data_IF_346069451310
#
_entry.id   IF_346069451310
#
_cell.length_a   1.000
_cell.length_b   1.000
_cell.length_c   1.000
_cell.angle_alpha   90.00
_cell.angle_beta   90.00
_cell.angle_gamma   90.00
#
_symmetry.space_group_name_H-M   'P 1'
#
loop_
_entity.id
_entity.type
_entity.pdbx_description
1 polymer ?
#
# COMPACT_ATOMS: atom_id res chain seq x y z
N UNK A 1 18.57 -46.92 -8.55
CA UNK A 1 18.46 -46.10 -7.29
C UNK A 1 19.20 -44.96 -7.61
N UNK A 2 20.28 -44.56 -8.25
CA UNK A 2 20.71 -43.60 -8.84
C UNK A 2 19.68 -42.54 -9.95
N UNK A 3 19.52 -43.40 -10.91
CA UNK A 3 18.87 -42.58 -11.81
C UNK A 3 16.93 -41.61 -11.36
N UNK A 4 16.74 -42.37 -10.35
CA UNK A 4 15.47 -41.74 -9.54
C UNK A 4 16.10 -40.43 -8.32
N UNK A 5 17.42 -40.49 -8.10
CA UNK A 5 18.22 -39.33 -7.51
C UNK A 5 18.39 -38.52 -8.17
N UNK A 6 18.64 -38.47 -9.54
CA UNK A 6 19.10 -37.27 -10.12
C UNK A 6 18.15 -36.64 -10.71
N UNK A 7 16.65 -37.20 -10.64
CA UNK A 7 15.53 -36.92 -11.56
C UNK A 7 14.67 -36.08 -10.61
N UNK A 8 14.81 -36.18 -9.38
CA UNK A 8 14.45 -35.68 -7.97
C UNK A 8 15.49 -34.23 -8.10
N UNK A 9 16.66 -34.45 -8.23
CA UNK A 9 17.75 -33.23 -8.60
C UNK A 9 17.27 -32.05 -9.33
N UNK A 10 17.15 -32.50 -10.54
CA UNK A 10 16.70 -31.51 -11.53
C UNK A 10 15.41 -31.05 -11.46
N UNK A 11 14.46 -31.38 -10.66
CA UNK A 11 13.00 -31.00 -10.45
C UNK A 11 13.08 -30.00 -9.05
N UNK A 12 13.74 -29.73 -8.09
CA UNK A 12 14.38 -29.09 -7.11
C UNK A 12 15.19 -27.92 -7.64
N UNK A 13 16.15 -28.23 -8.58
CA UNK A 13 16.92 -27.53 -9.11
C UNK A 13 15.85 -26.43 -9.76
N UNK A 14 15.00 -26.67 -10.87
CA UNK A 14 14.07 -25.89 -11.53
C UNK A 14 13.18 -25.50 -10.98
N UNK A 15 12.54 -25.94 -9.87
CA UNK A 15 11.65 -25.49 -8.89
C UNK A 15 12.05 -24.23 -8.45
N UNK A 16 13.73 -24.33 -7.72
CA UNK A 16 14.49 -23.15 -6.72
C UNK A 16 15.22 -22.36 -7.48
N UNK A 17 15.09 -22.62 -8.80
CA UNK A 17 15.46 -20.99 -9.73
C UNK A 17 14.47 -20.40 -10.07
N UNK A 18 12.91 -21.29 -9.92
CA UNK A 18 11.99 -20.57 -10.28
C UNK A 18 10.84 -19.67 -8.96
N UNK A 19 11.45 -20.16 -8.17
CA UNK A 19 10.91 -19.67 -7.55
C UNK A 19 11.15 -18.38 -7.03
N UNK A 20 12.16 -17.74 -6.90
CA UNK A 20 12.51 -15.82 -6.94
C UNK A 20 11.82 -14.99 -8.00
N UNK A 21 11.17 -15.73 -9.10
CA UNK A 21 10.70 -14.72 -10.31
C UNK A 21 9.28 -15.30 -9.88
N UNK A 22 8.47 -16.32 -9.49
CA UNK A 22 7.40 -16.16 -8.80
C UNK A 22 6.76 -15.16 -7.76
N UNK A 23 8.17 -15.33 -6.97
CA UNK A 23 7.83 -14.08 -5.94
C UNK A 23 8.07 -12.75 -6.46
N UNK A 24 8.94 -12.27 -7.17
CA UNK A 24 9.15 -11.09 -7.88
C UNK A 24 7.40 -11.03 -8.84
N UNK A 25 7.37 -11.74 -9.42
CA UNK A 25 6.05 -11.26 -10.13
C UNK A 25 4.48 -11.58 -8.98
N UNK A 26 4.29 -12.21 -8.00
CA UNK A 26 3.30 -11.65 -6.86
C UNK A 26 3.38 -10.68 -6.80
N UNK A 27 4.85 -9.57 -6.39
CA UNK A 27 4.48 -8.66 -5.97
C UNK A 27 4.20 -7.41 -7.04
N UNK A 28 4.72 -7.78 -8.38
CA UNK A 28 4.41 -6.85 -9.06
C UNK A 28 3.24 -7.07 -9.49
N UNK A 29 2.41 -7.87 -9.73
CA UNK A 29 0.45 -8.39 -9.35
C UNK A 29 -0.06 -7.62 -8.74
N UNK A 30 0.57 -7.47 -7.23
CA UNK A 30 0.06 -6.61 -6.62
C UNK A 30 -0.01 -5.48 -6.37
N UNK A 31 1.34 -4.94 -6.74
CA UNK A 31 1.62 -3.44 -6.78
C UNK A 31 0.72 -2.40 -8.19
N UNK A 32 0.32 -3.40 -9.52
CA UNK A 32 -0.44 -3.27 -10.58
C UNK A 32 -2.05 -3.66 -9.99
N UNK A 33 -2.71 -4.65 -9.28
CA UNK A 33 -3.60 -4.52 -8.82
C UNK A 33 -4.09 -3.02 -7.91
N UNK A 34 -3.31 -2.96 -7.03
CA UNK A 34 -3.34 -1.32 -6.01
C UNK A 34 -3.39 -0.61 -7.09
N UNK A 35 -2.46 -0.18 -7.63
CA UNK A 35 -2.48 1.12 -8.48
C UNK A 35 -3.88 1.22 -9.50
N UNK A 36 -4.39 0.35 -10.03
CA UNK A 36 -5.42 0.38 -10.93
C UNK A 36 -6.80 0.60 -9.92
N UNK A 37 -6.29 0.33 -8.35
CA UNK A 37 -7.40 0.74 -7.15
C UNK A 37 -7.59 2.07 -6.75
N UNK A 38 -6.17 2.12 -6.67
CA UNK A 38 -6.13 3.75 -6.42
C UNK A 38 -6.40 4.75 -7.32
N UNK A 39 -6.05 4.23 -8.86
CA UNK A 39 -6.10 5.07 -9.97
C UNK A 39 -7.74 5.72 -9.97
N UNK A 40 -8.31 4.20 -9.54
CA UNK A 40 -9.92 4.58 -9.81
C UNK A 40 -10.94 4.97 -8.71
N UNK A 41 -9.70 5.63 -7.44
CA UNK A 41 -10.28 6.09 -6.46
C UNK A 41 -10.13 7.67 -6.57
N UNK A 42 -8.71 7.91 -6.96
CA UNK A 42 -8.02 9.08 -6.94
C UNK A 42 -9.23 9.63 -7.99
N UNK A 43 -9.75 9.12 -9.32
CA UNK A 43 -10.80 9.90 -9.97
C UNK A 43 -12.34 10.24 -9.50
N UNK A 44 -12.35 9.69 -7.83
CA UNK A 44 -13.24 9.99 -6.89
C UNK A 44 -13.33 10.84 -5.51
N UNK A 45 -12.47 10.38 -5.66
CA UNK A 45 -11.98 11.59 -4.38
C UNK A 45 -11.02 12.61 -4.66
N UNK A 46 -10.38 13.76 -4.57
CA UNK A 46 -9.74 14.48 -4.81
C UNK A 46 -8.61 14.58 -3.45
N UNK A 47 -7.10 14.60 -3.43
CA UNK A 47 -6.71 14.12 -2.70
C UNK A 47 -5.44 15.57 -3.18
N UNK A 48 -5.56 16.64 -1.98
CA UNK A 48 -5.12 17.58 -1.70
C UNK A 48 -3.99 17.54 -0.53
N UNK A 49 -2.48 17.71 -0.88
CA UNK A 49 -1.43 18.36 0.54
C UNK A 49 -2.09 19.06 1.40
N UNK A 50 -2.32 20.29 0.22
CA UNK A 50 -3.20 21.19 1.14
C UNK A 50 -4.17 21.84 1.83
N UNK A 51 -4.66 22.70 2.62
CA UNK A 51 -5.89 22.80 3.47
C UNK A 51 -7.29 22.88 2.67
N UNK A 52 -6.88 23.18 1.46
CA UNK A 52 -8.06 23.72 0.28
C UNK A 52 -7.87 22.94 -1.36
N UNK A 53 -8.84 22.52 -1.89
CA UNK A 53 -8.58 22.06 -3.39
C UNK A 53 -8.60 23.55 -3.77
N UNK A 54 -7.88 23.79 -5.09
CA UNK A 54 -8.05 25.21 -6.04
C UNK A 54 -9.19 25.09 -6.66
N UNK A 55 -10.23 26.04 -6.83
CA UNK A 55 -11.47 25.85 -7.70
C UNK A 55 -12.97 24.87 -6.86
N UNK A 56 -13.36 24.26 -5.68
CA UNK A 56 -13.57 24.52 -4.77
C UNK A 56 -13.55 24.24 -3.60
N UNK A 57 -15.03 25.01 -3.07
CA UNK A 57 -15.64 25.16 -1.60
C UNK A 57 -15.86 23.47 -0.75
N UNK A 58 -15.04 23.83 0.14
CA UNK A 58 -15.64 23.02 1.34
C UNK A 58 -16.61 23.05 1.92
N UNK A 59 -17.91 22.38 1.80
CA UNK A 59 -18.77 22.31 2.14
C UNK A 59 -19.10 21.28 3.65
N UNK A 60 -18.59 20.38 3.90
CA UNK A 60 -18.46 20.65 5.53
C UNK A 60 -16.93 19.15 5.59
N UNK A 61 -16.71 19.38 6.75
CA UNK A 61 -15.58 18.67 7.54
C UNK A 61 -15.93 17.24 8.18
N UNK A 62 -15.42 15.97 7.56
CA UNK A 62 -16.46 14.60 8.22
C UNK A 62 -15.53 14.24 9.44
N UNK A 63 -14.11 14.72 9.48
CA UNK A 63 -13.26 14.48 10.60
C UNK A 63 -12.08 13.82 10.32
N UNK A 64 -10.43 13.84 10.64
CA UNK A 64 -9.62 12.77 10.51
C UNK A 64 -9.94 11.23 9.76
N UNK A 65 -9.02 11.08 8.92
CA UNK A 65 -9.14 9.99 7.73
C UNK A 65 -7.37 9.19 7.84
N UNK A 66 -7.16 7.93 8.25
CA UNK A 66 -5.82 7.18 8.39
C UNK A 66 -5.96 5.96 7.72
N UNK A 67 -5.14 5.73 7.11
CA UNK A 67 -4.85 4.77 6.64
C UNK A 67 -2.87 4.43 6.91
N UNK A 68 -3.00 2.90 6.87
CA UNK A 68 -1.86 2.08 7.81
C UNK A 68 -1.22 1.06 6.99
N UNK A 69 -0.32 0.81 6.32
CA UNK A 69 0.70 -0.39 5.57
C UNK A 69 0.59 -1.56 6.60
N UNK A 70 0.02 -2.70 6.31
CA UNK A 70 0.13 -3.88 7.22
C UNK A 70 1.68 -5.03 7.00
N UNK A 71 2.33 -4.49 5.71
CA UNK A 71 3.65 -5.20 4.98
C UNK A 71 4.68 -4.21 6.03
N UNK A 72 5.50 -5.08 6.34
CA UNK A 72 6.30 -4.52 6.93
C UNK A 72 7.88 -4.55 4.68
N UNK A 73 8.15 -3.33 4.99
CA UNK A 73 9.09 -2.58 4.32
C UNK A 73 10.53 -2.71 4.82
N UNK A 74 11.20 -4.27 3.90
CA UNK A 74 12.72 -4.01 4.05
C UNK A 74 13.52 -3.30 3.13
N UNK A 75 12.65 -3.47 1.92
CA UNK A 75 13.37 -2.73 0.49
C UNK A 75 12.70 -1.35 -0.43
N UNK A 76 12.89 -0.88 -1.07
CA UNK A 76 12.74 0.23 -1.71
C UNK A 76 11.39 0.19 -2.76
N UNK A 77 11.04 -1.07 -3.36
CA UNK A 77 9.85 -1.93 -3.64
C UNK A 77 8.44 -1.94 -2.81
N UNK A 78 9.33 -3.03 -1.81
CA UNK A 78 8.18 -3.07 -0.76
C UNK A 78 8.18 -1.44 0.09
N UNK A 79 9.08 -0.73 0.36
CA UNK A 79 8.44 0.66 0.51
C UNK A 79 7.03 1.67 -0.36
N UNK A 80 7.50 1.42 -1.81
CA UNK A 80 6.09 1.90 -2.56
C UNK A 80 4.94 0.83 -2.22
N UNK A 81 5.51 -0.15 -1.94
CA UNK A 81 4.08 -1.00 -1.81
C UNK A 81 3.41 -1.00 -0.46
N UNK A 82 3.96 -0.60 0.31
CA UNK A 82 3.57 -0.18 1.83
C UNK A 82 2.61 1.53 1.88
N UNK A 83 3.46 2.56 0.99
CA UNK A 83 2.42 3.56 0.51
C UNK A 83 1.77 3.56 -0.04
N UNK A 84 1.24 2.79 -1.17
CA UNK A 84 0.12 2.87 -1.47
C UNK A 84 -1.00 1.83 -0.94
N UNK A 85 -0.67 0.88 0.24
CA UNK A 85 -1.69 -0.15 1.17
C UNK A 85 -2.01 1.45 1.88
N UNK A 86 -0.76 2.43 2.53
CA UNK A 86 -1.40 3.03 3.70
C UNK A 86 -2.64 3.98 2.79
N UNK A 87 -2.01 4.36 1.55
CA UNK A 87 -3.16 5.47 1.14
C UNK A 87 -4.15 5.42 0.52
N UNK A 88 -4.60 3.36 -0.08
CA UNK A 88 -5.46 2.45 -0.23
C UNK A 88 -6.60 2.52 1.09
N UNK A 89 -5.67 2.41 2.25
CA UNK A 89 -6.45 2.60 3.43
C UNK A 89 -7.02 4.03 3.72
N UNK A 90 -7.06 5.05 3.82
CA UNK A 90 -6.90 6.21 3.99
C UNK A 90 -8.39 6.55 3.08
N UNK A 91 -8.09 6.22 1.56
CA UNK A 91 -9.35 6.64 0.63
C UNK A 91 -10.02 5.76 0.91
N UNK A 92 -9.94 4.50 1.32
CA UNK A 92 -11.15 3.50 1.96
C UNK A 92 -12.14 3.84 2.60
N UNK A 93 -11.36 4.53 4.06
CA UNK A 93 -11.90 4.87 5.69
C UNK A 93 -12.88 6.12 4.56
N UNK A 94 -12.03 7.57 4.17
CA UNK A 94 -12.62 8.60 3.51
C UNK A 94 -14.04 8.58 2.89
N UNK A 95 -14.15 6.96 2.00
CA UNK A 95 -15.23 7.00 1.50
C UNK A 95 -16.30 6.49 2.47
N UNK A 96 -15.96 5.67 3.21
CA UNK A 96 -17.09 4.80 4.44
C UNK A 96 -17.31 6.16 4.99
N UNK A 97 -16.64 7.30 5.08
CA UNK A 97 -17.18 8.74 5.76
C UNK A 97 -18.21 9.44 4.96
N UNK A 98 -18.17 8.75 3.62
CA UNK A 98 -18.87 9.75 2.96
C UNK A 98 -18.10 11.11 2.43
N UNK A 99 -16.54 11.52 2.42
CA UNK A 99 -15.99 12.19 1.66
C UNK A 99 -15.70 11.58 0.13
N UNK A 100 -15.60 13.02 -0.87
CA UNK A 100 -15.32 13.09 -1.57
C UNK A 100 -13.86 13.98 -2.19
N UNK A 101 -13.17 14.17 -0.71
CA UNK A 101 -11.90 14.68 -0.75
C UNK A 101 -10.90 14.38 0.48
N UNK A 102 -9.78 14.03 0.40
CA UNK A 102 -9.36 13.99 0.91
C UNK A 102 -8.29 15.53 1.33
N UNK A 103 -7.95 16.80 2.43
CA UNK A 103 -7.06 17.27 2.46
C UNK A 103 -5.95 17.19 3.47
N UNK A 104 -4.78 18.33 3.43
CA UNK A 104 -3.99 18.17 4.42
C UNK A 104 -3.16 16.92 4.47
N UNK A 105 -3.38 15.93 3.96
CA UNK A 105 -2.52 14.73 3.77
C UNK A 105 -0.59 14.87 3.93
N UNK A 106 -0.48 13.68 5.03
CA UNK A 106 0.43 13.67 6.29
C UNK A 106 1.12 12.44 6.21
N UNK A 107 2.20 11.70 5.37
CA UNK A 107 3.09 10.49 5.40
C UNK A 107 3.80 10.91 6.55
N UNK A 108 3.95 9.87 7.57
CA UNK A 108 4.49 9.14 8.76
C UNK A 108 5.20 7.87 7.98
N UNK A 109 6.65 8.11 8.30
CA UNK A 109 7.36 6.22 7.70
C UNK A 109 8.42 6.18 9.45
N UNK A 110 7.78 5.15 9.56
CA UNK A 110 8.36 4.17 10.90
C UNK A 110 9.37 3.30 10.66
N UNK A 111 10.25 3.58 11.12
CA UNK A 111 11.32 1.98 11.27
C UNK A 111 11.43 1.51 12.65
N UNK A 112 11.15 0.44 12.65
CA UNK A 112 11.15 -0.41 13.55
C UNK A 112 11.79 -2.32 13.22
N UNK A 113 12.73 -2.86 14.18
CA UNK A 113 13.03 -4.27 14.35
C UNK A 113 11.69 -5.04 14.16
N UNK A 114 12.10 -5.87 12.84
CA UNK A 114 11.11 -6.78 12.48
C UNK A 114 11.84 -8.11 13.17
N UNK A 115 11.20 -9.03 13.41
CA UNK A 115 11.98 -10.71 13.63
C UNK A 115 10.82 -11.46 13.02
N UNK A 116 11.06 -12.21 11.59
CA UNK A 116 9.98 -12.74 11.35
C UNK A 116 10.46 -14.06 11.23
N UNK A 117 9.03 -14.66 12.07
CA UNK A 117 9.14 -15.54 12.77
C UNK A 117 8.89 -17.21 11.91
N UNK A 118 8.71 -16.52 10.46
CA UNK A 118 8.85 -17.91 9.84
C UNK A 118 9.78 -18.80 9.03
N UNK A 119 10.99 -18.11 8.94
CA UNK A 119 12.19 -18.31 9.05
C UNK A 119 12.68 -19.48 10.17
N UNK A 120 11.99 -19.82 10.72
CA UNK A 120 12.53 -20.79 11.95
C UNK A 120 12.86 -22.05 11.38
N UNK A 121 12.61 -22.59 9.82
CA UNK A 121 13.02 -24.13 9.88
C UNK A 121 14.53 -24.48 9.40
N UNK A 122 15.59 -23.13 9.36
CA UNK A 122 16.85 -23.63 8.97
C UNK A 122 18.17 -22.47 9.91
N UNK A 123 17.44 -21.42 9.43
CA UNK A 123 18.30 -20.06 9.93
C UNK A 123 18.01 -19.32 11.12
N UNK A 124 18.90 -18.96 12.14
CA UNK A 124 18.53 -17.80 13.06
C UNK A 124 17.96 -16.74 12.27
N UNK A 125 16.83 -16.67 13.67
CA UNK A 125 15.72 -15.69 12.88
C UNK A 125 16.43 -14.75 12.45
N UNK A 126 16.17 -13.79 11.47
CA UNK A 126 16.72 -12.90 10.70
C UNK A 126 16.48 -11.70 11.20
N UNK A 127 16.47 -10.77 12.15
CA UNK A 127 16.17 -9.48 12.31
C UNK A 127 16.66 -8.82 11.68
N UNK A 128 15.91 -7.76 11.14
CA UNK A 128 15.49 -6.69 9.38
C UNK A 128 14.58 -5.48 10.26
N UNK A 129 15.85 -4.39 9.83
CA UNK A 129 14.84 -3.18 9.39
C UNK A 129 13.58 -3.09 8.93
N UNK A 130 12.33 -2.81 9.54
CA UNK A 130 11.08 -3.00 8.95
C UNK A 130 10.57 -1.51 8.46
N UNK A 131 9.98 -1.09 7.90
CA UNK A 131 9.43 0.26 7.63
C UNK A 131 7.66 0.33 7.43
N UNK A 132 7.36 1.10 8.16
CA UNK A 132 5.62 0.84 8.21
C UNK A 132 5.14 2.38 7.83
N UNK A 133 4.54 2.54 7.28
CA UNK A 133 4.08 4.14 6.18
C UNK A 133 2.49 3.82 7.09
N UNK A 134 2.20 5.07 7.42
CA UNK A 134 1.22 5.81 7.61
C UNK A 134 0.75 7.15 7.16
N UNK A 135 -0.45 6.85 6.36
CA UNK A 135 -1.17 8.15 5.78
C UNK A 135 -2.22 8.62 6.60
N UNK A 136 -2.13 10.63 7.31
CA UNK A 136 -2.89 10.48 7.52
C UNK A 136 -4.10 12.36 7.01
N UNK A 137 -5.12 12.24 6.84
CA UNK A 137 -5.58 13.69 6.64
C UNK A 137 -6.89 14.02 6.69
N UNK A 138 -6.97 14.99 6.47
CA UNK A 138 -9.07 15.26 6.71
C UNK A 138 -9.81 14.81 5.98
N UNK A 139 -10.43 14.41 6.03
CA UNK A 139 -11.53 13.58 5.34
C UNK A 139 -12.78 15.03 5.09
N UNK A 140 -13.01 14.91 3.91
CA UNK A 140 -13.76 16.36 3.83
C UNK A 140 -14.86 16.37 2.59
N UNK A 141 -15.86 16.81 2.26
CA UNK A 141 -16.85 16.69 1.09
C UNK A 141 -16.38 18.31 0.74
N UNK A 142 -16.54 18.35 -0.58
CA UNK A 142 -16.54 19.42 -1.58
C UNK A 142 -16.96 19.85 -2.54
N UNK A 143 -18.14 21.06 -2.82
CA UNK A 143 -18.23 21.15 -3.88
C UNK A 143 -18.14 20.67 -5.08
N UNK A 144 -19.16 19.97 -6.04
CA UNK A 144 -18.83 19.53 -7.74
C UNK A 144 -18.13 20.57 -8.25
N UNK A 145 -17.36 20.76 -8.81
CA UNK A 145 -16.56 22.20 -9.68
C UNK A 145 -17.65 22.14 -10.63
N UNK A 146 -18.72 23.09 -10.16
CA UNK A 146 -20.02 23.67 -11.35
C UNK A 146 -21.10 24.12 -10.79
N UNK A 147 -20.89 23.76 -9.44
CA UNK A 147 -22.61 24.60 -8.51
C UNK A 147 -22.39 25.86 -8.72
N UNK A 148 -22.17 26.78 -9.14
CA UNK A 148 -22.45 28.10 -9.22
C UNK A 148 -23.77 28.14 -8.47
N UNK A 149 -24.33 29.43 -7.18
CA UNK A 149 -25.90 29.44 -7.27
C UNK A 149 -26.19 30.74 -8.16
N UNK A 150 -26.32 30.15 -9.41
CA UNK A 150 -27.43 31.46 -9.69
C UNK A 150 -29.06 31.14 -10.13
#
# INVERSE_FOLDING_TARGET
>A
MAAVAAIIFVVIALFGLAWPFLYTYRIKWRTIALDKEIKYFQNRVAIATANAIPGRTTEQVLGPATGTSRIPASNNDERKLAEREAMHGLIKEAIRMGANAVLDLKMVTDSYEHTDPKRFLVFPAVKFTATKVTCAGTAVKVAAAGSSPE
#
